data_IF_823420302685
#
_entry.id   IF_823420302685
#
_cell.length_a   1.000
_cell.length_b   1.000
_cell.length_c   1.000
_cell.angle_alpha   90.00
_cell.angle_beta   90.00
_cell.angle_gamma   90.00
#
_symmetry.space_group_name_H-M   'P 1'
#
loop_
_entity.id
_entity.type
_entity.pdbx_description
1 polymer ?
#
# COMPACT_ATOMS: atom_id res chain seq x y z
N UNK A 1 -31.88 6.58 4.04
CA UNK A 1 -30.36 5.69 2.96
C UNK A 1 -29.38 5.41 3.80
N UNK A 2 -29.74 3.87 3.75
CA UNK A 2 -29.04 2.71 4.83
C UNK A 2 -27.71 3.14 4.65
N UNK A 3 -27.30 3.28 5.68
CA UNK A 3 -25.49 3.01 5.36
C UNK A 3 -24.92 1.78 6.47
N UNK A 4 -25.34 1.10 5.29
CA UNK A 4 -25.43 -0.50 5.47
C UNK A 4 -23.49 -0.90 5.69
N UNK A 5 -23.86 -1.15 6.94
CA UNK A 5 -22.69 -2.36 7.76
C UNK A 5 -21.44 -2.84 7.18
N UNK A 6 -20.85 -1.87 6.14
CA UNK A 6 -19.35 -2.21 5.54
C UNK A 6 -18.06 -2.07 5.53
N UNK A 7 -17.99 -1.48 6.71
CA UNK A 7 -16.33 -1.11 7.24
C UNK A 7 -16.75 -1.26 8.45
N UNK A 8 -16.27 -2.44 8.73
CA UNK A 8 -15.71 -3.42 9.88
C UNK A 8 -15.02 -2.75 10.82
N UNK A 9 -13.86 -1.89 9.64
CA UNK A 9 -12.70 -1.29 10.86
C UNK A 9 -12.36 0.31 10.00
N UNK A 10 -13.57 0.79 9.79
CA UNK A 10 -13.29 1.92 8.94
C UNK A 10 -12.10 2.27 7.73
N UNK A 11 -12.59 3.15 6.75
CA UNK A 11 -11.53 3.54 5.45
C UNK A 11 -10.54 4.70 6.15
N UNK A 12 -9.27 4.29 6.13
CA UNK A 12 -8.30 4.95 6.24
C UNK A 12 -8.37 6.07 5.28
N UNK A 13 -7.74 7.11 5.70
CA UNK A 13 -7.87 8.56 5.12
C UNK A 13 -6.27 8.98 5.46
N UNK A 14 -5.76 8.55 4.04
CA UNK A 14 -4.10 9.41 4.57
C UNK A 14 -4.10 11.23 4.00
N UNK A 15 -4.64 11.66 5.53
CA UNK A 15 -4.47 13.04 5.38
C UNK A 15 -3.43 14.57 5.53
N UNK A 16 -2.44 14.70 4.69
CA UNK A 16 -1.90 15.71 5.01
C UNK A 16 -1.22 16.73 4.04
N UNK A 17 -1.13 18.08 4.29
CA UNK A 17 -0.77 19.04 3.57
C UNK A 17 0.80 18.74 2.88
N UNK A 18 1.73 17.94 3.46
CA UNK A 18 3.09 18.01 3.33
C UNK A 18 3.39 17.40 1.99
N UNK A 19 4.03 18.32 0.89
CA UNK A 19 4.41 17.81 -0.57
C UNK A 19 5.29 16.64 -0.31
N UNK A 20 6.23 16.47 0.24
CA UNK A 20 7.30 15.11 0.73
C UNK A 20 6.77 14.23 0.41
N UNK A 21 5.44 13.53 1.59
CA UNK A 21 4.74 12.74 1.68
C UNK A 21 3.94 12.68 0.96
N UNK A 22 3.03 13.63 0.08
CA UNK A 22 2.94 13.06 -0.95
C UNK A 22 3.57 12.48 -2.21
N UNK A 23 4.74 13.66 -2.49
CA UNK A 23 5.63 12.74 -3.73
C UNK A 23 5.82 11.49 -3.17
N UNK A 24 6.78 11.32 -1.65
CA UNK A 24 7.16 10.12 -1.92
C UNK A 24 6.12 8.84 -1.57
N UNK A 25 4.86 8.76 -1.81
CA UNK A 25 3.85 8.35 -1.62
C UNK A 25 3.60 7.73 -2.82
N UNK A 26 3.00 8.95 -4.00
CA UNK A 26 2.94 9.25 -5.15
C UNK A 26 4.27 8.26 -6.20
N UNK A 27 5.16 8.49 -5.76
CA UNK A 27 6.95 7.67 -6.40
C UNK A 27 6.86 6.38 -5.85
N UNK A 28 6.44 6.10 -4.83
CA UNK A 28 6.56 4.18 -3.93
C UNK A 28 5.35 3.74 -5.04
N UNK A 29 4.26 4.64 -5.39
CA UNK A 29 3.26 3.53 -6.04
C UNK A 29 3.37 3.50 -7.41
N UNK A 30 4.13 4.26 -7.96
CA UNK A 30 4.86 4.63 -9.05
C UNK A 30 5.96 3.18 -9.31
N UNK A 31 6.73 3.06 -8.70
CA UNK A 31 7.76 2.04 -8.80
C UNK A 31 6.95 0.60 -8.62
N UNK A 32 5.88 0.50 -7.16
CA UNK A 32 5.05 -0.99 -7.65
C UNK A 32 4.42 -1.42 -8.77
N UNK A 33 3.74 -0.37 -9.54
CA UNK A 33 3.06 0.05 -10.72
C UNK A 33 4.13 -1.04 -11.64
N UNK A 34 5.13 -0.10 -11.95
CA UNK A 34 6.18 -0.67 -12.87
C UNK A 34 7.07 -1.74 -12.40
N UNK A 35 7.27 -1.64 -11.37
CA UNK A 35 7.65 -3.76 -10.97
C UNK A 35 6.49 -4.76 -11.33
N UNK A 36 5.33 -4.17 -11.19
CA UNK A 36 4.25 -5.09 -11.20
C UNK A 36 3.61 -5.85 -12.94
N UNK A 37 4.21 -4.81 -13.44
CA UNK A 37 3.79 -4.45 -15.11
C UNK A 37 2.27 -3.90 -15.10
N UNK A 38 2.00 -2.73 -13.94
CA UNK A 38 0.22 -2.24 -13.61
C UNK A 38 -0.69 -3.25 -13.15
N UNK A 39 0.32 -4.05 -12.12
CA UNK A 39 -0.95 -5.10 -11.17
C UNK A 39 -0.57 -4.44 -9.80
N UNK A 40 -0.34 -3.16 -9.65
CA UNK A 40 -0.76 -2.28 -8.53
C UNK A 40 -1.69 -2.53 -7.97
N UNK A 41 -3.08 -2.52 -8.37
CA UNK A 41 -4.31 -3.18 -7.41
C UNK A 41 -4.30 -4.25 -6.76
N UNK A 42 -3.49 -5.53 -7.22
CA UNK A 42 -3.83 -6.71 -7.31
C UNK A 42 -2.38 -7.20 -6.05
N UNK A 43 -1.41 -5.88 -6.18
CA UNK A 43 -0.55 -6.50 -5.17
C UNK A 43 -0.69 -6.28 -3.32
N UNK A 44 -0.32 -7.16 -2.51
CA UNK A 44 -0.78 -7.04 -1.52
C UNK A 44 0.01 -6.29 -0.42
N UNK A 45 -0.24 -4.98 -0.47
CA UNK A 45 0.68 -3.86 -0.22
C UNK A 45 -0.21 -3.85 1.26
N UNK A 46 1.26 -2.81 2.33
CA UNK A 46 0.13 -2.48 3.64
C UNK A 46 1.05 -1.64 4.48
N UNK A 47 0.43 -1.16 5.18
CA UNK A 47 0.96 0.38 5.88
C UNK A 47 1.77 -0.36 7.27
N UNK A 48 3.12 -0.16 7.14
CA UNK A 48 3.72 -0.18 8.32
C UNK A 48 4.16 0.77 9.21
N UNK A 49 3.86 0.51 10.77
CA UNK A 49 4.16 1.57 11.44
C UNK A 49 5.94 1.29 11.58
N UNK A 50 6.85 2.35 11.72
CA UNK A 50 8.00 2.81 11.68
C UNK A 50 8.37 3.81 12.97
N UNK A 51 9.53 3.56 13.34
CA UNK A 51 9.82 4.15 14.65
C UNK A 51 11.70 4.37 14.11
N UNK A 52 11.81 6.12 14.09
CA UNK A 52 13.11 6.30 13.74
C UNK A 52 13.66 7.50 14.24
N UNK A 53 14.52 6.84 15.19
CA UNK A 53 15.35 8.32 15.79
C UNK A 53 16.43 8.60 14.98
N UNK A 54 17.03 10.05 15.07
CA UNK A 54 18.08 10.07 14.80
C UNK A 54 18.77 11.31 15.49
N UNK A 55 20.20 11.15 15.41
CA UNK A 55 21.14 12.21 16.45
C UNK A 55 20.40 13.64 16.17
N UNK A 56 19.84 13.92 15.02
CA UNK A 56 19.47 15.49 14.37
C UNK A 56 18.10 15.64 15.58
N UNK A 57 17.09 14.74 15.69
CA UNK A 57 15.92 14.77 16.69
C UNK A 57 16.04 15.01 17.65
N UNK A 58 17.29 14.91 18.40
CA UNK A 58 18.01 14.75 19.96
C UNK A 58 17.30 14.20 20.71
N UNK A 59 17.61 12.67 19.78
CA UNK A 59 16.73 11.42 20.01
C UNK A 59 15.48 11.46 20.27
N UNK A 60 14.92 12.20 19.86
CA UNK A 60 12.73 12.25 20.04
C UNK A 60 12.73 11.14 18.96
N UNK A 61 11.85 9.80 18.97
CA UNK A 61 11.50 8.95 18.31
C UNK A 61 10.59 9.79 17.48
N UNK A 62 11.05 9.66 15.99
CA UNK A 62 9.64 10.10 14.69
C UNK A 62 9.41 8.67 14.61
N UNK A 63 7.65 9.01 14.40
CA UNK A 63 7.11 7.81 13.95
C UNK A 63 6.59 8.54 12.32
N UNK A 64 6.61 6.92 11.60
CA UNK A 64 6.33 7.31 10.46
C UNK A 64 5.29 6.33 9.99
N UNK A 65 4.19 6.16 9.17
CA UNK A 65 3.94 4.99 8.27
C UNK A 65 4.61 4.74 7.09
N UNK A 66 5.09 3.80 6.48
CA UNK A 66 5.51 3.16 5.36
C UNK A 66 4.40 2.47 4.87
N UNK A 67 4.53 2.57 3.25
CA UNK A 67 4.00 1.69 2.66
C UNK A 67 4.63 0.41 1.50
N UNK A 68 4.49 -0.67 2.49
CA UNK A 68 5.36 -1.78 2.00
C UNK A 68 4.32 -2.57 1.44
N UNK A 69 5.34 -4.11 0.71
CA UNK A 69 4.87 -5.15 0.56
C UNK A 69 4.38 -6.06 1.78
N UNK A 70 3.26 -6.89 1.97
CA UNK A 70 3.23 -7.57 3.13
C UNK A 70 4.47 -8.91 3.32
N UNK A 71 4.44 -8.52 4.34
CA UNK A 71 6.17 -9.31 4.92
C UNK A 71 5.64 -11.01 4.96
N UNK A 72 6.56 -11.96 4.76
CA UNK A 72 6.78 -12.95 4.62
C UNK A 72 5.90 -13.63 3.36
N UNK A 73 6.29 -12.49 1.85
CA UNK A 73 6.12 -13.22 0.57
C UNK A 73 7.26 -12.19 -0.44
N UNK A 74 7.87 -13.06 -1.31
CA UNK A 74 8.91 -12.72 -2.03
C UNK A 74 8.47 -11.71 -3.14
N UNK A 75 9.16 -10.74 -3.68
CA UNK A 75 8.95 -10.03 -4.45
C UNK A 75 8.22 -10.35 -5.99
N UNK A 76 8.86 -11.78 -6.41
CA UNK A 76 8.47 -12.52 -7.34
C UNK A 76 6.90 -13.72 -7.36
N UNK A 77 7.25 -14.03 -6.23
CA UNK A 77 5.90 -14.77 -5.89
C UNK A 77 4.68 -13.79 -5.71
N UNK A 78 4.99 -12.49 -5.06
CA UNK A 78 3.50 -11.51 -5.62
C UNK A 78 3.12 -10.80 -6.31
N UNK A 79 4.36 -10.92 -7.63
CA UNK A 79 4.55 -10.51 -8.86
C UNK A 79 3.06 -11.44 -9.64
N UNK A 80 3.54 -12.73 -8.91
CA UNK A 80 2.64 -14.27 -9.73
C UNK A 80 1.24 -14.17 -9.31
N UNK A 81 0.88 -14.10 -7.64
CA UNK A 81 -0.36 -14.01 -7.20
C UNK A 81 -1.08 -13.28 -8.05
N UNK A 82 -0.35 -11.44 -7.51
CA UNK A 82 -1.12 -10.45 -8.16
C UNK A 82 -1.62 -10.83 -10.22
N UNK A 83 -0.75 -11.59 -11.20
CA UNK A 83 -1.38 -11.75 -12.30
C UNK A 83 -2.31 -12.93 -12.50
N UNK A 84 -2.48 -13.75 -10.88
CA UNK A 84 -3.43 -15.04 -10.97
C UNK A 84 -4.80 -14.01 -10.51
N UNK A 85 -4.90 -13.16 -9.50
CA UNK A 85 -6.14 -12.36 -9.02
C UNK A 85 -6.40 -11.39 -10.39
N UNK A 86 -5.59 -10.77 -11.30
CA UNK A 86 -6.17 -10.03 -12.25
C UNK A 86 -6.78 -11.15 -13.45
N UNK A 87 -6.13 -11.96 -13.06
CA UNK A 87 -7.35 -12.78 -14.68
C UNK A 87 -8.49 -13.59 -13.82
N UNK A 88 -8.52 -14.05 -12.26
CA UNK A 88 -9.75 -14.10 -12.19
C UNK A 88 -10.88 -12.90 -11.80
N UNK A 89 -10.20 -11.85 -11.37
CA UNK A 89 -11.12 -10.48 -11.45
C UNK A 89 -11.75 -10.20 -13.14
N UNK A 90 -10.85 -10.42 -13.93
CA UNK A 90 -11.32 -10.45 -15.40
C UNK A 90 -12.42 -11.37 -15.94
N UNK A 91 -12.20 -12.48 -15.28
CA UNK A 91 -13.40 -13.57 -15.31
C UNK A 91 -14.51 -13.49 -14.29
N UNK A 92 -14.34 -13.10 -13.19
CA UNK A 92 -15.80 -12.39 -12.34
C UNK A 92 -16.17 -11.43 -13.39
N UNK A 93 -16.04 -10.49 -13.98
CA UNK A 93 -16.50 -9.11 -14.60
C UNK A 93 -17.30 -10.29 -15.45
N UNK A 94 -17.00 -11.23 -16.53
CA UNK A 94 -17.73 -11.50 -17.89
C UNK A 94 -18.59 -13.26 -16.96
N UNK A 95 -19.18 -12.83 -15.97
CA UNK A 95 -20.36 -13.77 -15.73
C UNK A 95 -21.11 -12.58 -14.79
#
# INVERSE_FOLDING_TARGET
>A
MNLDDSDEFGTFIFRTPGFNSNRTLATRLSYYSAASGGLLSCLPLQLTLRDKSTTQSYRQPVYYVDLTLREGIGLNDTITQAKQIDEKSKKAIFF
#
